data_IF_058172600156
#
_entry.id   IF_058172600156
#
_cell.length_a   1.000
_cell.length_b   1.000
_cell.length_c   1.000
_cell.angle_alpha   90.00
_cell.angle_beta   90.00
_cell.angle_gamma   90.00
#
_symmetry.space_group_name_H-M   'P 1'
#
loop_
_entity.id
_entity.type
_entity.pdbx_description
1 polymer ?
#
# COMPACT_ATOMS: atom_id res chain seq x y z
N UNK A 1 -0.14 7.86 6.53
CA UNK A 1 -0.87 7.09 5.83
C UNK A 1 -1.99 8.15 5.04
N UNK A 2 -1.95 8.17 3.92
CA UNK A 2 -2.12 8.75 2.80
C UNK A 2 -4.09 8.67 2.15
N UNK A 3 -3.88 6.69 1.84
CA UNK A 3 -5.52 6.42 1.72
C UNK A 3 -5.50 4.96 1.92
N UNK A 4 -6.61 4.36 2.65
CA UNK A 4 -6.53 3.49 3.25
C UNK A 4 -7.68 2.25 2.44
N UNK A 5 -8.47 3.21 1.46
CA UNK A 5 -9.71 2.47 0.69
C UNK A 5 -8.92 1.36 0.04
N UNK A 6 -9.64 -0.04 -0.15
CA UNK A 6 -9.47 -0.73 -1.40
C UNK A 6 -10.11 -0.96 -2.84
N UNK A 7 -9.93 -1.39 -3.93
CA UNK A 7 -10.10 -1.49 -4.99
C UNK A 7 -11.51 0.16 -5.92
N UNK A 8 -11.68 1.17 -5.02
CA UNK A 8 -12.41 2.07 -5.37
C UNK A 8 -11.86 3.21 -4.25
N UNK A 9 -12.08 4.64 -4.45
CA UNK A 9 -12.74 5.45 -3.76
C UNK A 9 -13.96 5.50 -3.09
N UNK A 10 -14.32 5.73 -1.91
CA UNK A 10 -15.37 6.06 -1.07
C UNK A 10 -15.62 7.71 -0.82
N UNK A 11 -16.35 8.25 -1.72
CA UNK A 11 -17.19 9.54 -1.48
C UNK A 11 -18.24 9.32 -0.49
N UNK A 12 -18.07 10.62 0.26
CA UNK A 12 -19.56 11.06 1.20
C UNK A 12 -19.23 10.93 2.28
N UNK A 13 -20.19 10.98 3.22
CA UNK A 13 -20.15 11.42 4.78
C UNK A 13 -19.92 10.56 5.37
N UNK A 14 -20.24 9.37 5.22
CA UNK A 14 -20.22 8.08 6.00
C UNK A 14 -18.66 7.33 5.99
N UNK A 15 -17.95 8.51 4.99
CA UNK A 15 -16.25 7.79 4.64
C UNK A 15 -15.37 9.21 5.30
N UNK A 16 -15.93 9.33 6.04
CA UNK A 16 -14.79 11.18 6.37
C UNK A 16 -14.25 10.80 7.41
N UNK A 17 -14.51 10.01 8.27
CA UNK A 17 -13.19 9.77 9.48
C UNK A 17 -12.37 8.82 9.11
N UNK A 18 -12.37 7.64 8.70
CA UNK A 18 -10.86 6.93 8.02
C UNK A 18 -10.88 7.09 6.91
N UNK A 19 -11.20 8.01 6.20
CA UNK A 19 -10.97 8.11 4.63
C UNK A 19 -11.54 7.55 4.10
N UNK A 20 -11.90 8.44 2.66
CA UNK A 20 -12.02 7.62 1.45
C UNK A 20 -11.33 7.47 -0.34
N UNK A 21 -10.16 8.26 0.45
CA UNK A 21 -9.16 7.45 -1.34
C UNK A 21 -8.77 6.43 -0.66
N UNK A 22 -7.93 5.26 -2.30
CA UNK A 22 -7.24 4.45 -2.23
C UNK A 22 -6.01 4.68 -1.76
N UNK A 23 -5.15 3.26 -1.94
CA UNK A 23 -3.93 3.17 -1.02
C UNK A 23 -2.84 3.97 -1.41
N UNK A 24 -2.19 4.43 -0.57
CA UNK A 24 -0.95 5.22 -0.26
C UNK A 24 -0.38 5.51 0.96
N UNK A 25 0.76 4.77 1.08
CA UNK A 25 1.35 4.97 2.49
C UNK A 25 2.94 5.66 2.49
N UNK A 26 2.94 7.04 2.55
CA UNK A 26 4.28 8.17 2.66
C UNK A 26 5.15 7.71 4.01
N UNK A 27 6.41 7.14 3.69
CA UNK A 27 7.34 6.69 4.55
C UNK A 27 8.54 8.15 4.35
N UNK A 28 8.78 8.15 5.88
CA UNK A 28 9.66 9.52 5.99
C UNK A 28 11.03 8.33 7.09
N UNK A 29 12.02 8.47 6.20
CA UNK A 29 13.72 7.91 6.70
C UNK A 29 13.34 8.56 8.12
N UNK A 30 14.65 7.39 8.99
CA UNK A 30 15.24 8.02 9.82
C UNK A 30 15.75 9.36 9.63
N UNK A 31 16.09 10.49 10.21
CA UNK A 31 16.98 11.76 9.85
C UNK A 31 15.97 12.72 8.28
N UNK A 32 15.32 12.20 8.06
CA UNK A 32 14.45 12.92 7.30
C UNK A 32 13.36 13.97 7.72
N UNK A 33 13.64 15.16 7.49
CA UNK A 33 12.21 16.23 7.91
C UNK A 33 10.67 15.76 6.70
N UNK A 34 10.99 14.97 5.99
CA UNK A 34 9.78 14.76 4.46
C UNK A 34 9.88 13.02 4.18
N UNK A 35 8.90 12.75 3.47
CA UNK A 35 8.85 11.53 3.15
C UNK A 35 9.43 11.09 1.95
N UNK A 36 9.90 10.15 1.98
CA UNK A 36 11.03 10.26 0.23
C UNK A 36 10.92 8.72 -0.59
N UNK A 37 10.03 7.93 0.27
CA UNK A 37 9.02 6.24 -0.17
C UNK A 37 7.91 6.80 0.09
N UNK A 38 7.22 5.84 -1.19
CA UNK A 38 5.81 6.10 -0.88
C UNK A 38 5.72 4.41 -1.85
N UNK A 39 4.41 3.82 -0.85
CA UNK A 39 4.32 2.53 -1.07
C UNK A 39 2.81 2.92 -2.14
N UNK A 40 2.05 2.38 -3.06
CA UNK A 40 1.51 2.78 -3.88
C UNK A 40 0.90 4.31 -4.12
N UNK A 41 0.43 4.21 -5.59
CA UNK A 41 0.08 5.27 -5.69
C UNK A 41 -1.40 5.85 -6.03
N UNK A 42 -2.43 5.03 -5.14
CA UNK A 42 -3.87 5.51 -5.23
C UNK A 42 -4.38 7.17 -5.58
N UNK A 43 -5.16 7.39 -5.21
CA UNK A 43 -6.16 8.48 -5.33
C UNK A 43 -5.70 9.21 -3.90
N UNK A 44 -4.86 8.57 -2.70
CA UNK A 44 -4.68 9.05 -1.76
C UNK A 44 -3.13 10.43 -2.01
N UNK A 45 -2.50 9.52 -3.10
CA UNK A 45 -0.87 10.01 -3.44
C UNK A 45 -1.69 11.71 -3.57
N UNK A 46 -2.73 12.09 -3.95
CA UNK A 46 -3.03 13.75 -4.18
C UNK A 46 -2.45 14.74 -2.76
N UNK A 47 -2.70 13.81 -1.93
CA UNK A 47 -2.67 14.97 -0.17
C UNK A 47 -1.20 14.71 0.12
N UNK A 48 -0.04 13.43 -0.30
CA UNK A 48 1.28 14.07 -0.16
C UNK A 48 1.52 15.76 -0.47
N UNK A 49 1.60 16.10 -1.35
CA UNK A 49 1.44 17.59 -1.94
C UNK A 49 1.46 18.53 -0.97
N UNK A 50 -0.06 18.33 0.12
CA UNK A 50 -0.03 18.96 1.30
C UNK A 50 0.57 18.50 2.57
N UNK A 51 1.09 17.63 2.42
CA UNK A 51 2.02 16.90 3.64
C UNK A 51 3.38 17.46 3.23
N UNK A 52 4.21 17.87 1.79
CA UNK A 52 5.54 18.28 1.62
C UNK A 52 5.11 20.15 1.43
N UNK A 53 4.26 20.92 1.85
CA UNK A 53 3.87 21.90 1.89
C UNK A 53 4.01 22.61 0.92
N UNK A 54 3.50 21.78 -0.61
CA UNK A 54 3.52 22.35 -1.68
C UNK A 54 4.88 22.18 -2.55
N UNK A 55 5.95 21.76 -1.85
CA UNK A 55 7.24 21.54 -2.31
C UNK A 55 7.55 20.71 -3.32
N UNK A 56 8.15 20.32 -4.73
CA UNK A 56 8.46 19.32 -5.37
C UNK A 56 8.69 18.23 -4.54
N UNK A 57 7.77 16.96 -4.83
CA UNK A 57 8.45 15.68 -4.42
C UNK A 57 9.89 15.34 -5.19
N UNK A 58 10.99 14.82 -3.88
CA UNK A 58 12.16 14.39 -4.69
C UNK A 58 12.51 12.60 -3.98
N UNK A 59 12.08 11.35 -4.59
CA UNK A 59 12.10 10.50 -3.88
C UNK A 59 11.37 9.22 -5.35
N UNK A 60 11.12 8.08 -4.28
CA UNK A 60 10.79 6.78 -4.91
C UNK A 60 9.50 6.77 -4.66
N UNK A 61 8.37 5.68 -6.00
CA UNK A 61 7.35 5.44 -5.62
C UNK A 61 7.41 3.87 -5.51
N UNK A 62 6.64 2.82 -4.82
CA UNK A 62 6.97 1.35 -5.25
C UNK A 62 5.20 1.19 -5.30
N UNK A 63 4.73 0.83 -6.50
CA UNK A 63 3.62 0.42 -7.05
C UNK A 63 3.93 -1.37 -6.54
N UNK A 64 2.50 -2.05 -5.35
CA UNK A 64 2.95 -3.45 -5.44
C UNK A 64 2.37 -4.16 -6.15
N UNK A 65 0.87 -3.65 -7.07
CA UNK A 65 0.82 -4.49 -8.60
C UNK A 65 -0.09 -3.00 -9.38
N UNK A 66 -0.34 -3.30 -10.25
CA UNK A 66 -0.88 -2.31 -11.67
C UNK A 66 -2.48 -2.09 -11.62
N UNK A 67 -3.36 -2.87 -10.64
CA UNK A 67 -4.48 -2.36 -10.51
C UNK A 67 -4.29 -0.79 -10.39
N UNK A 68 -6.21 -0.34 -10.71
CA UNK A 68 -6.32 1.13 -11.06
C UNK A 68 -6.42 1.79 -9.68
N UNK A 69 -6.55 1.08 -8.77
CA UNK A 69 -6.86 1.35 -7.25
C UNK A 69 -5.47 1.58 -6.62
N UNK A 70 -4.45 1.39 -7.13
CA UNK A 70 -2.82 1.53 -6.81
C UNK A 70 -2.34 2.71 -7.57
N UNK A 71 -2.84 3.07 -8.61
CA UNK A 71 -2.26 3.80 -10.01
C UNK A 71 -2.42 5.42 -10.44
N UNK A 72 -4.41 5.42 -9.72
CA UNK A 72 -4.79 6.81 -10.20
C UNK A 72 -4.65 7.59 -9.33
N UNK A 73 -3.46 8.11 -8.75
CA UNK A 73 -2.88 9.21 -8.16
C UNK A 73 -1.65 10.13 -8.36
N UNK A 74 -1.38 8.78 -9.56
CA UNK A 74 -0.01 8.95 -10.35
C UNK A 74 -0.53 10.52 -11.22
N UNK A 75 -0.99 10.78 -12.18
CA UNK A 75 -1.18 11.74 -12.96
C UNK A 75 -1.43 13.06 -12.14
N UNK A 76 -2.39 13.00 -11.02
CA UNK A 76 -3.30 14.07 -9.87
C UNK A 76 -2.22 14.49 -9.28
N UNK A 77 -0.45 13.67 -9.12
CA UNK A 77 -0.12 14.29 -7.81
C UNK A 77 1.01 15.62 -8.18
N UNK A 78 0.54 16.27 -7.72
CA UNK A 78 0.86 17.71 -7.98
C UNK A 78 2.30 18.22 -7.61
N UNK A 79 2.81 17.35 -6.50
CA UNK A 79 4.38 17.49 -6.18
C UNK A 79 5.40 16.56 -6.89
N UNK A 80 4.90 16.02 -8.26
CA UNK A 80 5.61 15.11 -8.62
C UNK A 80 5.05 15.81 -10.08
N UNK A 81 4.72 16.36 -10.31
CA UNK A 81 4.10 17.15 -11.54
C UNK A 81 4.64 18.20 -11.78
N UNK A 82 6.32 18.69 -11.33
CA UNK A 82 6.80 19.21 -11.19
C UNK A 82 7.74 19.76 -11.79
N UNK A 83 8.57 20.85 -12.15
CA UNK A 83 9.86 20.27 -13.18
C UNK A 83 11.32 19.98 -12.17
N UNK A 84 11.30 20.57 -11.02
CA UNK A 84 11.78 20.69 -9.90
C UNK A 84 11.73 18.93 -9.12
N UNK A 85 10.75 17.94 -9.98
CA UNK A 85 10.51 16.65 -9.03
C UNK A 85 11.22 15.57 -9.52
N UNK A 86 12.21 14.65 -8.91
CA UNK A 86 12.36 13.88 -9.40
C UNK A 86 11.41 12.67 -8.49
N UNK A 87 11.23 11.41 -9.47
CA UNK A 87 10.56 10.26 -9.20
C UNK A 87 10.93 9.31 -9.82
N UNK A 88 11.39 8.23 -8.95
CA UNK A 88 11.32 7.06 -9.32
C UNK A 88 10.22 5.77 -9.27
N UNK A 89 9.92 5.73 -10.40
CA UNK A 89 8.36 4.76 -10.08
C UNK A 89 9.05 3.49 -10.10
N UNK A 90 8.91 2.90 -9.01
CA UNK A 90 9.35 0.82 -9.17
C UNK A 90 7.90 0.55 -9.70
N UNK A 91 7.63 -0.72 -10.47
CA UNK A 91 6.83 -0.87 -11.49
C UNK A 91 6.95 -2.74 -11.42
N UNK A 92 6.05 -3.59 -11.09
CA UNK A 92 6.16 -4.56 -11.30
C UNK A 92 6.08 -5.22 -13.11
N UNK A 93 7.17 -5.44 -13.26
CA UNK A 93 6.80 -6.44 -14.57
C UNK A 93 5.88 -7.53 -14.22
N UNK A 94 5.34 -7.73 -15.82
CA UNK A 94 3.94 -8.83 -15.93
C UNK A 94 4.55 -9.46 -17.09
N UNK A 95 4.80 -10.52 -17.23
CA UNK A 95 5.30 -11.51 -18.30
C UNK A 95 6.41 -10.91 -18.99
N UNK A 96 6.31 -10.85 -20.24
CA UNK A 96 7.28 -10.32 -21.21
C UNK A 96 7.45 -8.81 -21.15
N UNK A 97 6.25 -8.48 -20.31
CA UNK A 97 5.95 -6.61 -20.71
C UNK A 97 6.45 -5.88 -19.64
N UNK A 98 7.40 -4.99 -20.15
CA UNK A 98 7.63 -4.01 -18.99
C UNK A 98 6.02 -3.31 -18.03
N UNK A 99 6.37 -2.99 -16.64
CA UNK A 99 5.67 -2.27 -15.83
C UNK A 99 5.33 -0.92 -16.22
N UNK A 100 6.23 -0.05 -17.37
CA UNK A 100 5.99 1.17 -17.75
C UNK A 100 5.32 0.36 -18.79
N UNK A 101 5.56 -0.45 -19.82
CA UNK A 101 4.26 -0.15 -20.99
C UNK A 101 2.57 -0.55 -20.62
N UNK A 102 2.72 -1.69 -19.41
CA UNK A 102 1.76 -2.01 -19.03
C UNK A 102 0.92 -0.77 -18.01
N UNK A 103 1.50 0.21 -17.55
CA UNK A 103 1.16 1.55 -17.00
C UNK A 103 0.78 2.47 -18.38
N UNK A 104 1.19 2.20 -19.37
CA UNK A 104 0.93 3.23 -20.39
C UNK A 104 -0.35 3.08 -21.37
N UNK A 105 -0.98 1.67 -21.28
CA UNK A 105 -1.91 0.86 -21.31
C UNK A 105 -3.50 1.57 -20.30
N UNK A 106 -3.13 1.77 -19.36
CA UNK A 106 -4.24 2.17 -18.98
C UNK A 106 -4.24 3.90 -18.57
N UNK A 107 -2.84 4.51 -18.98
CA UNK A 107 -2.67 6.01 -18.41
C UNK A 107 -2.25 6.08 -19.80
N UNK A 108 -3.20 6.49 -21.32
CA UNK A 108 -2.85 6.97 -22.34
C UNK A 108 -4.37 7.26 -22.66
N UNK A 109 -3.94 8.32 -24.27
CA UNK A 109 -5.01 8.14 -24.99
C UNK A 109 -5.42 6.85 -25.45
N UNK A 110 -7.25 6.87 -25.76
CA UNK A 110 -7.99 7.92 -25.44
C UNK A 110 -8.39 7.68 -23.86
N UNK A 111 -7.73 6.85 -22.84
CA UNK A 111 -8.47 6.67 -21.71
C UNK A 111 -7.74 7.75 -21.15
N UNK A 112 -6.65 8.49 -21.60
CA UNK A 112 -5.83 9.40 -20.56
C UNK A 112 -5.41 10.50 -21.51
N UNK A 113 -5.44 12.13 -21.11
CA UNK A 113 -5.04 12.71 -22.20
C UNK A 113 -3.33 12.83 -22.28
N UNK A 114 -3.04 12.22 -21.46
CA UNK A 114 -1.15 11.74 -21.75
C UNK A 114 -0.61 10.64 -21.31
N UNK A 115 0.35 10.32 -21.68
CA UNK A 115 0.96 9.18 -21.21
C UNK A 115 2.39 9.63 -20.21
N UNK A 116 2.55 8.27 -19.26
CA UNK A 116 3.50 8.39 -18.40
C UNK A 116 4.41 9.47 -19.30
N UNK A 117 5.15 9.64 -20.15
CA UNK A 117 6.18 10.50 -20.47
C UNK A 117 5.68 12.43 -20.43
N UNK A 118 4.44 12.63 -20.48
CA UNK A 118 4.05 13.49 -20.41
C UNK A 118 3.86 14.13 -19.01
N UNK A 119 4.29 13.25 -17.78
CA UNK A 119 4.18 13.93 -16.47
C UNK A 119 5.65 14.88 -16.64
N UNK A 120 5.31 16.09 -15.92
CA UNK A 120 6.48 17.30 -15.72
C UNK A 120 7.33 16.02 -14.54
N UNK A 121 8.64 17.42 -15.02
CA UNK A 121 9.84 16.52 -13.52
C UNK A 121 10.50 15.39 -14.04
N UNK A 122 11.74 15.38 -13.76
CA UNK A 122 12.52 13.76 -13.65
C UNK A 122 11.95 12.56 -13.31
N UNK A 123 10.86 12.04 -14.51
CA UNK A 123 10.23 10.22 -13.73
C UNK A 123 11.41 9.59 -14.43
N UNK A 124 11.68 8.47 -13.47
CA UNK A 124 12.71 7.24 -14.04
C UNK A 124 11.38 6.14 -13.70
N UNK A 125 11.46 4.91 -14.97
CA UNK A 125 10.61 4.16 -14.57
C UNK A 125 11.10 2.77 -14.61
N UNK A 126 11.45 2.15 -13.41
CA UNK A 126 12.38 1.22 -12.95
C UNK A 126 11.36 0.00 -12.82
N UNK A 127 12.11 -1.26 -13.21
CA UNK A 127 11.33 -2.47 -13.31
C UNK A 127 11.54 -2.91 -11.52
N UNK A 128 10.49 -3.10 -11.13
CA UNK A 128 10.85 -4.22 -9.60
C UNK A 128 10.73 -5.47 -9.76
N UNK A 129 11.65 -6.48 -9.31
CA UNK A 129 12.02 -7.71 -9.41
C UNK A 129 11.75 -8.28 -7.93
N UNK A 130 11.36 -9.63 -7.54
CA UNK A 130 11.40 -10.44 -6.55
C UNK A 130 12.83 -10.09 -5.87
N UNK A 131 13.10 -9.60 -4.71
CA UNK A 131 14.39 -10.14 -3.82
C UNK A 131 14.24 -8.65 -3.38
N UNK A 132 15.72 -8.52 -3.38
CA UNK A 132 16.34 -7.63 -1.98
C UNK A 132 16.61 -6.07 -2.85
N UNK A 133 16.15 -5.09 -2.63
CA UNK A 133 16.67 -3.56 -3.24
C UNK A 133 16.99 -2.96 -2.03
N UNK A 134 17.84 -1.89 -2.68
CA UNK A 134 17.89 -0.37 -1.93
C UNK A 134 17.29 0.90 -2.39
N UNK A 135 16.16 1.50 -1.64
CA UNK A 135 15.71 2.80 -2.71
C UNK A 135 15.46 3.73 -1.15
N UNK A 136 15.63 4.89 -1.60
CA UNK A 136 15.81 5.92 -0.54
C UNK A 136 16.87 5.72 0.40
N UNK A 137 17.93 4.85 0.85
CA UNK A 137 18.38 4.70 1.50
C UNK A 137 17.89 3.70 3.03
N UNK A 138 16.78 2.86 2.10
CA UNK A 138 15.62 1.94 3.29
C UNK A 138 16.38 0.51 2.09
N UNK A 139 16.57 -0.48 2.56
CA UNK A 139 16.27 -1.91 2.59
C UNK A 139 15.04 -2.24 2.25
N UNK A 140 14.43 -2.76 1.17
CA UNK A 140 13.06 -2.71 0.51
C UNK A 140 13.41 -4.38 0.36
N UNK A 141 12.71 -5.41 0.31
CA UNK A 141 12.28 -6.72 0.47
C UNK A 141 11.12 -6.39 -0.49
N UNK A 142 11.11 -7.04 -2.05
CA UNK A 142 10.01 -7.38 -2.47
C UNK A 142 9.70 -9.04 -2.52
N UNK A 143 8.32 -9.22 -2.38
CA UNK A 143 8.09 -11.00 -2.81
C UNK A 143 6.97 -11.25 -3.45
N UNK A 144 6.63 -12.12 -4.41
CA UNK A 144 5.70 -12.71 -4.73
C UNK A 144 4.27 -13.00 -3.64
N UNK A 145 3.10 -12.23 -3.54
CA UNK A 145 1.98 -13.01 -2.83
C UNK A 145 0.98 -13.34 -3.68
N UNK A 146 0.13 -14.08 -3.53
CA UNK A 146 -1.25 -14.50 -4.18
C UNK A 146 -2.32 -13.56 -3.83
N UNK A 147 -2.24 -12.83 -4.91
CA UNK A 147 -3.53 -12.08 -5.37
C UNK A 147 -4.38 -12.10 -7.08
N UNK A 148 -5.64 -11.86 -7.01
CA UNK A 148 -6.25 -11.71 -8.63
C UNK A 148 -5.42 -11.11 -9.60
N UNK A 149 -5.68 -11.33 -11.01
CA UNK A 149 -5.48 -10.45 -11.79
C UNK A 149 -3.91 -10.01 -12.30
N UNK A 150 -2.53 -10.57 -11.86
CA UNK A 150 -1.60 -10.26 -12.13
C UNK A 150 -0.30 -10.02 -11.36
N UNK A 151 0.83 -10.38 -11.58
CA UNK A 151 1.62 -10.19 -10.53
C UNK A 151 1.38 -8.98 -9.45
N UNK A 152 1.95 -9.48 -8.09
CA UNK A 152 1.73 -8.89 -6.73
C UNK A 152 2.68 -8.63 -5.84
N UNK A 153 3.30 -7.90 -5.46
CA UNK A 153 4.25 -8.02 -4.50
C UNK A 153 3.55 -7.65 -2.40
N UNK A 154 4.17 -8.52 -1.82
CA UNK A 154 4.17 -7.81 -0.75
C UNK A 154 5.76 -7.16 -0.31
N UNK A 155 5.85 -6.32 0.22
CA UNK A 155 6.89 -5.25 0.08
C UNK A 155 7.17 -5.71 1.67
N UNK A 156 8.49 -5.49 2.64
CA UNK A 156 9.64 -5.16 3.78
C UNK A 156 9.94 -4.43 3.12
N UNK A 157 9.81 -2.95 4.11
CA UNK A 157 10.36 -1.80 4.47
C UNK A 157 11.19 -1.51 5.46
N UNK A 158 12.65 -1.81 5.72
CA UNK A 158 13.51 -1.79 6.97
C UNK A 158 14.81 -0.84 7.06
N UNK A 159 14.97 -0.11 8.44
CA UNK A 159 16.52 0.28 8.09
C UNK A 159 16.61 0.11 9.82
N UNK A 160 17.59 0.97 10.26
CA UNK A 160 18.12 0.59 11.56
C UNK A 160 16.92 0.78 13.03
N UNK A 161 16.24 1.31 12.54
CA UNK A 161 14.79 2.01 13.49
C UNK A 161 13.90 0.31 13.58
N UNK A 162 13.18 0.13 12.50
CA UNK A 162 12.41 -1.00 12.60
C UNK A 162 12.46 -1.45 11.19
N UNK A 163 11.03 -2.43 11.14
CA UNK A 163 10.73 -2.77 9.79
C UNK A 163 9.10 -2.73 9.69
N UNK A 164 8.88 -2.80 8.43
CA UNK A 164 7.15 -2.11 8.26
C UNK A 164 7.06 -3.67 6.78
N UNK A 165 6.57 -3.76 6.83
CA UNK A 165 5.51 -4.82 6.16
C UNK A 165 4.31 -4.82 5.52
N UNK A 166 4.50 -4.59 3.92
CA UNK A 166 2.99 -3.64 3.29
C UNK A 166 2.48 -4.84 2.35
N UNK A 167 1.03 -5.49 2.45
CA UNK A 167 0.47 -6.39 2.02
C UNK A 167 -0.89 -5.95 1.55
N UNK A 168 -1.27 -4.78 0.77
CA UNK A 168 -2.24 -4.11 0.39
C UNK A 168 -3.60 -5.26 0.34
N UNK A 169 -2.94 -6.01 -0.82
CA UNK A 169 -4.10 -7.15 -1.58
C UNK A 169 -3.10 -8.27 -1.60
N UNK A 170 -4.00 -9.36 -0.82
CA UNK A 170 -3.52 -10.75 -0.06
C UNK A 170 -4.42 -11.40 -0.34
N UNK A 171 -4.01 -13.26 -0.85
CA UNK A 171 -5.02 -14.15 -0.58
C UNK A 171 -4.90 -15.16 -0.42
N UNK A 172 -4.90 -15.04 1.02
CA UNK A 172 -4.07 -16.07 1.79
C UNK A 172 -5.08 -17.39 1.62
N UNK A 173 -5.54 -18.13 0.45
CA UNK A 173 -6.75 -18.91 0.11
C UNK A 173 -5.93 -20.17 0.51
N UNK A 174 -4.69 -20.50 -0.48
CA UNK A 174 -3.66 -21.33 -0.51
C UNK A 174 -2.93 -21.80 0.60
N UNK A 175 -3.19 -20.74 1.82
CA UNK A 175 -2.22 -21.11 2.79
C UNK A 175 -0.69 -20.08 2.88
N UNK A 176 -0.20 -19.80 3.96
CA UNK A 176 1.19 -18.93 4.30
C UNK A 176 2.10 -20.07 3.77
N UNK A 177 3.23 -19.60 2.73
CA UNK A 177 4.25 -20.05 2.09
C UNK A 177 5.23 -19.58 3.23
N UNK A 178 6.10 -20.80 3.62
CA UNK A 178 7.28 -20.81 4.18
C UNK A 178 8.03 -19.54 3.69
N UNK A 179 8.28 -19.14 2.54
CA UNK A 179 9.15 -18.06 2.46
C UNK A 179 8.30 -16.89 2.54
N UNK A 180 7.46 -16.72 2.35
CA UNK A 180 6.69 -15.27 2.47
C UNK A 180 6.53 -15.07 4.06
N UNK A 181 6.19 -16.56 5.34
CA UNK A 181 6.83 -16.30 6.45
C UNK A 181 8.14 -16.01 7.03
N UNK A 182 8.89 -16.15 6.69
CA UNK A 182 10.40 -16.12 6.30
C UNK A 182 10.85 -14.56 6.23
N UNK A 183 9.99 -13.84 5.11
CA UNK A 183 10.30 -12.59 4.54
C UNK A 183 9.54 -11.47 6.13
N UNK A 184 8.25 -12.15 6.37
CA UNK A 184 7.59 -10.77 7.40
C UNK A 184 7.95 -11.06 8.39
N UNK A 185 8.73 -12.37 9.37
CA UNK A 185 9.34 -12.84 11.30
C UNK A 185 9.67 -11.36 11.51
N UNK A 186 9.22 -11.67 12.44
CA UNK A 186 9.37 -10.44 13.38
C UNK A 186 9.43 -9.21 13.06
N UNK A 187 8.53 -8.71 11.87
CA UNK A 187 8.34 -7.51 11.26
C UNK A 187 7.74 -6.27 12.87
N UNK A 188 8.21 -5.40 12.89
CA UNK A 188 7.28 -4.35 13.71
C UNK A 188 6.07 -3.62 13.63
N UNK A 189 6.00 -3.48 12.17
CA UNK A 189 4.71 -3.28 11.73
C UNK A 189 3.79 -3.80 10.17
N UNK A 190 3.19 -4.83 10.43
CA UNK A 190 2.68 -5.44 9.41
C UNK A 190 1.12 -4.56 8.65
N UNK A 191 1.07 -4.24 7.87
CA UNK A 191 -0.20 -3.51 7.30
C UNK A 191 -0.42 -4.34 5.81
N UNK A 192 -1.75 -4.85 6.41
CA UNK A 192 -2.67 -5.92 5.86
C UNK A 192 -3.90 -5.81 5.05
N UNK A 193 -4.10 -6.31 3.88
CA UNK A 193 -5.73 -6.30 3.65
C UNK A 193 -6.27 -6.47 4.56
N UNK A 194 -7.66 -6.07 4.89
CA UNK A 194 -8.19 -6.48 5.45
C UNK A 194 -9.70 -6.16 4.67
N UNK A 195 -9.94 -5.89 3.71
CA UNK A 195 -11.59 -5.72 3.10
C UNK A 195 -12.68 -6.78 3.57
N UNK A 196 -12.79 -7.59 3.46
CA UNK A 196 -13.84 -8.53 4.21
C UNK A 196 -13.99 -8.98 5.43
N UNK A 197 -14.60 -9.19 5.97
CA UNK A 197 -15.50 -9.88 7.16
C UNK A 197 -15.46 -11.34 7.07
N UNK A 198 -15.23 -11.95 7.78
CA UNK A 198 -15.46 -13.72 7.90
C UNK A 198 -16.99 -14.11 7.41
N UNK A 199 -17.67 -13.85 7.82
CA UNK A 199 -19.22 -13.87 7.06
C UNK A 199 -18.74 -13.27 5.39
N UNK A 200 -18.19 -12.59 4.81
CA UNK A 200 -18.00 -12.17 3.54
C UNK A 200 -16.90 -13.26 2.75
N UNK A 201 -16.56 -14.12 3.55
CA UNK A 201 -15.46 -14.98 2.90
C UNK A 201 -15.63 -15.49 1.71
N UNK A 202 -16.59 -16.00 1.21
CA UNK A 202 -17.02 -16.00 -0.59
C UNK A 202 -16.67 -14.86 -1.49
N UNK A 203 -16.88 -13.96 -0.99
CA UNK A 203 -16.53 -12.50 -1.28
C UNK A 203 -14.51 -12.32 -1.64
N UNK A 204 -14.21 -12.42 -0.10
CA UNK A 204 -12.51 -12.59 -0.41
C UNK A 204 -12.20 -13.54 -1.06
N UNK A 205 -12.11 -14.33 -1.31
CA UNK A 205 -12.25 -15.88 -2.23
C UNK A 205 -12.04 -15.37 -3.49
N UNK A 206 -13.21 -15.07 -3.97
CA UNK A 206 -13.39 -14.52 -5.18
C UNK A 206 -13.05 -13.48 -5.94
N UNK A 207 -12.80 -12.43 -5.03
CA UNK A 207 -11.94 -11.27 -5.47
C UNK A 207 -10.56 -11.32 -5.10
N UNK A 208 -9.72 -12.25 -4.55
CA UNK A 208 -8.65 -12.12 -4.10
C UNK A 208 -8.37 -11.42 -3.23
N UNK A 209 -8.70 -11.58 -1.76
CA UNK A 209 -8.50 -10.82 -1.07
C UNK A 209 -8.93 -11.31 0.50
N UNK A 210 -8.21 -10.71 1.97
CA UNK A 210 -8.26 -11.19 2.92
C UNK A 210 -9.21 -10.75 3.57
N UNK A 211 -9.72 -11.64 4.53
CA UNK A 211 -10.40 -11.18 5.83
C UNK A 211 -9.56 -10.94 6.80
N UNK A 212 -10.59 -9.72 7.79
CA UNK A 212 -9.84 -9.38 9.03
C UNK A 212 -8.96 -10.44 9.82
N UNK A 213 -9.91 -12.13 9.67
CA UNK A 213 -9.52 -12.88 10.61
C UNK A 213 -8.35 -13.79 10.27
N UNK A 214 -7.91 -13.23 8.80
CA UNK A 214 -6.97 -13.27 7.58
C UNK A 214 -5.64 -12.85 8.09
N UNK A 215 -6.12 -11.40 8.52
CA UNK A 215 -4.79 -10.45 8.92
C UNK A 215 -4.55 -11.15 10.43
N UNK A 216 -5.27 -10.97 11.41
CA UNK A 216 -4.63 -11.62 12.61
C UNK A 216 -3.96 -12.70 12.25
N UNK A 217 -4.58 -13.95 11.76
CA UNK A 217 -3.29 -14.96 11.78
C UNK A 217 -2.19 -14.74 10.92
N UNK A 218 -2.19 -14.05 9.64
CA UNK A 218 -0.93 -14.02 9.62
C UNK A 218 -0.04 -13.43 10.13
N UNK A 219 -0.36 -12.07 11.03
CA UNK A 219 0.39 -10.89 11.92
C UNK A 219 0.79 -12.28 13.21
N UNK A 220 -0.09 -13.22 13.84
CA UNK A 220 0.85 -13.85 14.71
C UNK A 220 1.59 -14.81 13.92
N UNK A 221 1.32 -15.60 12.68
CA UNK A 221 2.53 -16.65 12.50
C UNK A 221 3.41 -15.91 12.47
N UNK A 222 3.74 -15.00 12.00
CA UNK A 222 5.24 -14.13 11.61
C UNK A 222 5.32 -12.68 12.72
N UNK A 223 4.74 -13.13 14.16
CA UNK A 223 4.83 -12.51 15.25
C UNK A 223 5.05 -11.33 14.96
N UNK A 224 4.36 -10.59 14.57
CA UNK A 224 4.17 -9.07 14.59
C UNK A 224 4.36 -8.13 15.56
N UNK A 225 4.92 -6.87 15.52
CA UNK A 225 4.77 -5.92 16.35
C UNK A 225 3.39 -5.37 17.19
N UNK A 226 2.82 -5.07 15.42
CA UNK A 226 1.38 -4.36 15.69
C UNK A 226 1.17 -4.75 14.23
N UNK A 227 -0.26 -5.12 13.87
CA UNK A 227 -1.17 -5.55 13.21
C UNK A 227 -1.91 -3.79 12.52
N UNK A 228 -1.93 -2.99 11.04
CA UNK A 228 -2.55 -2.47 11.02
C UNK A 228 -3.70 -2.94 9.65
N UNK A 229 -4.69 -2.85 9.99
CA UNK A 229 -6.06 -3.48 9.53
C UNK A 229 -5.85 -2.37 8.31
N UNK A 230 -5.75 -2.67 6.86
CA UNK A 230 -5.96 -1.47 5.52
C UNK A 230 -6.76 -2.29 4.74
N UNK A 231 -7.05 -1.14 3.02
CA UNK A 231 -7.35 -1.67 2.10
C UNK A 231 -9.14 -1.92 2.54
N UNK A 232 -9.44 -1.26 3.36
CA UNK A 232 -10.59 -1.19 3.59
C UNK A 232 -11.77 -1.63 2.47
N UNK A 233 -12.83 -2.00 2.78
CA UNK A 233 -13.84 -1.96 1.36
C UNK A 233 -14.60 -0.82 1.33
N UNK A 234 -14.97 -0.30 0.06
CA UNK A 234 -15.54 1.14 -0.44
C UNK A 234 -16.57 1.09 0.21
N UNK A 235 -17.54 0.07 0.54
CA UNK A 235 -18.92 -0.31 1.11
C UNK A 235 -18.51 -0.56 2.68
N UNK A 236 -17.65 -0.47 3.48
CA UNK A 236 -17.19 -0.49 4.94
C UNK A 236 -17.70 1.12 5.21
N UNK A 237 -18.52 1.81 5.91
CA UNK A 237 -18.89 3.21 6.81
C UNK A 237 -17.94 2.84 7.79
N UNK A 238 -17.91 4.43 8.41
CA UNK A 238 -16.82 4.78 9.07
C UNK A 238 -17.75 4.02 10.28
N UNK A 239 -18.91 3.85 10.70
CA UNK A 239 -19.49 2.62 12.04
C UNK A 239 -19.07 1.74 11.47
N UNK A 240 -19.20 1.31 10.56
CA UNK A 240 -19.13 -0.24 10.25
C UNK A 240 -17.49 -0.58 10.56
N UNK A 241 -16.41 0.78 10.32
CA UNK A 241 -15.01 0.37 10.98
C UNK A 241 -14.51 0.68 12.45
N UNK A 242 -15.84 1.48 12.95
CA UNK A 242 -15.28 1.57 14.43
C UNK A 242 -15.70 0.21 15.58
N UNK A 243 -17.09 -0.22 14.54
CA UNK A 243 -17.35 -1.65 14.91
C UNK A 243 -16.50 -2.84 15.08
N UNK A 244 -15.15 -2.77 14.25
CA UNK A 244 -14.19 -3.42 13.81
C UNK A 244 -13.23 -3.01 14.95
N UNK A 245 -13.43 -1.84 15.10
CA UNK A 245 -11.88 -1.37 15.86
C UNK A 245 -12.29 -1.72 17.43
N UNK A 246 -13.88 -1.95 17.78
CA UNK A 246 -14.46 -2.19 19.12
C UNK A 246 -14.13 -3.90 19.27
N UNK A 247 -14.16 -4.39 18.35
CA UNK A 247 -14.57 -6.22 18.91
C UNK A 247 -12.79 -7.37 18.09
N UNK A 248 -12.36 -6.46 17.56
CA UNK A 248 -10.94 -7.00 16.71
C UNK A 248 -9.69 -7.47 18.06
N UNK A 249 -9.82 -6.17 19.14
CA UNK A 249 -8.78 -6.65 20.35
C UNK A 249 -8.80 -7.84 21.09
N UNK A 250 -10.34 -8.07 20.87
CA UNK A 250 -10.73 -9.81 21.52
C UNK A 250 -10.59 -10.36 20.79
N UNK A 251 -10.52 -10.66 19.79
CA UNK A 251 -10.28 -11.47 18.34
C UNK A 251 -8.26 -11.90 18.77
N UNK A 252 -7.78 -10.71 18.71
CA UNK A 252 -6.66 -10.50 18.24
C UNK A 252 -5.94 -10.71 19.72
N UNK A 253 -6.11 -10.48 20.67
CA UNK A 253 -5.64 -10.77 22.28
C UNK A 253 -4.26 -9.97 22.37
N UNK A 254 -3.64 -10.58 22.49
CA UNK A 254 -2.32 -10.16 22.57
C UNK A 254 -1.21 -9.20 22.01
N UNK A 255 -2.04 -9.16 20.33
CA UNK A 255 -1.31 -8.88 19.45
C UNK A 255 -2.42 -7.22 19.21
N UNK A 256 -1.19 -6.20 19.23
CA UNK A 256 -1.97 -4.92 18.99
C UNK A 256 -2.62 -4.34 17.89
N UNK A 257 -3.88 -4.33 17.75
CA UNK A 257 -4.02 -3.70 16.39
C UNK A 257 -4.78 -2.80 15.97
N UNK A 258 -4.44 -1.62 15.00
CA UNK A 258 -4.80 -0.30 14.44
C UNK A 258 -5.77 -0.94 13.48
N UNK A 259 -7.18 -0.17 13.47
CA UNK A 259 -7.58 -0.20 12.06
C UNK A 259 -7.39 0.99 10.72
N UNK A 260 -6.81 1.14 9.79
CA UNK A 260 -5.64 2.38 9.07
C UNK A 260 -6.74 3.47 8.56
N UNK A 261 -6.61 4.80 9.16
CA UNK A 261 -7.62 5.72 8.70
C UNK A 261 -6.21 7.15 8.19
N UNK A 262 -6.97 7.83 7.36
CA UNK A 262 -6.10 9.02 6.49
C UNK A 262 -5.59 10.05 7.06
N UNK A 263 -4.41 10.52 7.28
CA UNK A 263 -3.81 11.13 8.26
C UNK A 263 -3.57 10.34 9.26
N UNK A 264 -3.62 9.21 9.59
CA UNK A 264 -2.58 8.69 10.77
C UNK A 264 -1.07 8.59 10.83
N UNK A 265 -0.04 9.10 11.39
CA UNK A 265 1.15 8.41 11.48
C UNK A 265 1.41 7.83 12.28
N UNK A 266 2.47 6.57 12.07
CA UNK A 266 3.00 5.54 12.78
C UNK A 266 4.45 5.62 13.01
N UNK A 267 4.90 5.46 14.14
CA UNK A 267 6.25 5.38 14.67
C UNK A 267 6.44 3.95 14.16
N UNK A 268 7.56 3.50 13.51
CA UNK A 268 8.23 1.93 12.52
C UNK A 268 9.68 1.80 14.06
N UNK A 269 8.98 1.36 15.12
CA UNK A 269 10.38 1.13 16.27
C UNK A 269 10.33 -0.23 16.03
N UNK A 270 11.42 -1.07 16.53
CA UNK A 270 11.80 -2.52 16.88
C UNK A 270 11.08 -2.79 18.18
N UNK A 271 10.66 -3.68 18.28
CA UNK A 271 10.26 -4.60 19.69
C UNK A 271 11.00 -5.09 20.43
#
# INVERSE_FOLDING_TARGET
MLGVRGSTSAPGADFVRYGGHTSCIAITPEGSDRPTLVLDAGTGLRSLTTVLDGAAFDGSIILSHLHWDRMQGLPFFAAGDRDRARVDLYLPAQDDRSGRDLLAQSFSPPSFPITPEGLRGAWTFCALADGRHEVEGLAVTAIDIEHKGGRTFGLRVEDAQGSLAYLPDHAPAAGLSSELLAVLADVDVLVHDAQFLESERPLAVNFGHATVLDSVKLARACRAGTLVLFHHSPARTDDALDDIAAWVPELARDLPVVVAREGMTLDVVRH
#
